data_IF_498573018930
#
_entry.id   IF_498573018930
#
_cell.length_a   1.000
_cell.length_b   1.000
_cell.length_c   1.000
_cell.angle_alpha   90.00
_cell.angle_beta   90.00
_cell.angle_gamma   90.00
#
_symmetry.space_group_name_H-M   'P 1'
#
loop_
_entity.id
_entity.type
_entity.pdbx_description
1 polymer ?
#
# COMPACT_ATOMS: atom_id res chain seq x y z
N UNK A 1 -5.00 -17.76 -9.77
CA UNK A 1 -3.58 -16.77 -10.10
C UNK A 1 -3.74 -16.25 -8.46
N UNK A 2 -2.51 -15.61 -7.71
CA UNK A 2 -2.65 -14.29 -6.38
C UNK A 2 -4.00 -13.69 -6.88
N UNK A 3 -3.68 -12.99 -7.86
CA UNK A 3 -5.19 -11.68 -8.14
C UNK A 3 -6.20 -12.08 -7.74
N UNK A 4 -6.67 -13.67 -8.07
CA UNK A 4 -8.09 -13.90 -7.64
C UNK A 4 -8.17 -14.23 -6.40
N UNK A 5 -6.95 -14.43 -5.55
CA UNK A 5 -7.24 -14.63 -3.92
C UNK A 5 -7.52 -13.41 -3.47
N UNK A 6 -7.48 -12.13 -3.37
CA UNK A 6 -7.08 -10.80 -2.89
C UNK A 6 -8.62 -10.44 -3.44
N UNK A 7 -9.71 -10.59 -2.60
CA UNK A 7 -10.93 -10.47 -2.70
C UNK A 7 -12.21 -9.76 -2.28
N UNK A 8 -10.97 -8.75 -0.58
CA UNK A 8 -11.28 -8.18 0.45
C UNK A 8 -10.52 -7.61 1.21
N UNK A 9 -11.23 -6.94 2.01
CA UNK A 9 -10.18 -6.40 3.56
C UNK A 9 -9.19 -7.70 3.86
N UNK A 10 -8.33 -8.01 4.28
CA UNK A 10 -7.14 -8.62 4.95
C UNK A 10 -6.10 -9.05 4.41
N UNK A 11 -5.16 -10.12 4.90
CA UNK A 11 -3.63 -9.70 4.89
C UNK A 11 -3.21 -10.90 3.51
N UNK A 12 -2.48 -10.35 2.72
CA UNK A 12 -2.16 -11.57 1.57
C UNK A 12 -0.81 -11.20 0.98
N UNK A 13 0.20 -12.23 1.26
CA UNK A 13 1.06 -12.96 0.83
C UNK A 13 1.43 -13.09 -0.62
N UNK A 14 2.39 -12.21 -0.98
CA UNK A 14 3.06 -12.79 -2.67
C UNK A 14 4.91 -12.60 -2.71
N UNK A 15 5.20 -14.34 -2.43
CA UNK A 15 6.10 -14.43 -2.36
C UNK A 15 6.89 -15.46 -3.90
N UNK A 16 7.61 -14.43 -4.33
CA UNK A 16 8.07 -14.79 -5.51
C UNK A 16 9.68 -14.10 -5.58
N UNK A 17 10.79 -14.53 -6.45
CA UNK A 17 12.15 -14.26 -6.54
C UNK A 17 11.77 -12.98 -7.44
N UNK A 18 13.03 -12.15 -6.94
CA UNK A 18 13.09 -11.09 -7.75
C UNK A 18 12.47 -11.25 -9.67
N UNK A 19 12.22 -10.04 -9.89
CA UNK A 19 12.09 -9.87 -11.48
C UNK A 19 10.52 -10.90 -12.07
N UNK A 20 10.38 -11.56 -11.06
CA UNK A 20 8.73 -12.31 -11.50
C UNK A 20 7.39 -11.68 -11.39
N UNK A 21 7.45 -10.26 -11.90
CA UNK A 21 5.98 -9.20 -11.76
C UNK A 21 5.46 -9.17 -10.36
N UNK A 22 6.13 -9.47 -9.19
CA UNK A 22 5.57 -9.04 -8.23
C UNK A 22 4.59 -7.67 -7.83
N UNK A 23 5.55 -7.04 -8.36
CA UNK A 23 4.64 -5.80 -8.18
C UNK A 23 3.28 -5.24 -9.07
N UNK A 24 3.88 -5.83 -10.28
CA UNK A 24 2.56 -5.46 -11.51
C UNK A 24 1.60 -6.39 -10.73
N UNK A 25 1.59 -7.60 -10.07
CA UNK A 25 0.30 -8.20 -9.63
C UNK A 25 -0.07 -7.81 -8.58
N UNK A 26 0.52 -6.82 -7.61
CA UNK A 26 -0.02 -6.42 -6.51
C UNK A 26 -1.03 -4.94 -6.80
N UNK A 27 -0.17 -3.83 -7.93
CA UNK A 27 -0.62 -3.34 -8.12
C UNK A 27 -1.86 -3.34 -9.05
N UNK A 28 -2.31 -4.65 -10.03
CA UNK A 28 -2.96 -5.32 -10.80
C UNK A 28 -4.35 -5.77 -9.93
N UNK A 29 -4.41 -6.35 -8.73
CA UNK A 29 -5.00 -7.00 -7.93
C UNK A 29 -5.41 -5.66 -6.66
N UNK A 30 -4.75 -4.63 -6.90
CA UNK A 30 -5.12 -3.44 -6.10
C UNK A 30 -6.12 -2.60 -7.12
N UNK A 31 -6.57 -2.88 -8.09
CA UNK A 31 -6.99 -2.12 -9.23
C UNK A 31 -8.50 -3.11 -9.39
N UNK A 32 -8.11 -4.01 -9.69
CA UNK A 32 -9.41 -4.97 -9.28
C UNK A 32 -10.28 -4.75 -8.07
N UNK A 33 -9.82 -4.39 -6.97
CA UNK A 33 -10.32 -3.94 -5.61
C UNK A 33 -11.30 -2.82 -5.44
N UNK A 34 -10.27 -1.61 -6.27
CA UNK A 34 -10.73 -0.10 -6.39
C UNK A 34 -12.10 -0.68 -7.91
N UNK A 35 -12.06 -1.14 -8.44
CA UNK A 35 -12.99 -1.15 -9.92
C UNK A 35 -14.35 -1.98 -9.14
N UNK A 36 -14.12 -2.87 -8.48
CA UNK A 36 -15.33 -3.33 -7.57
C UNK A 36 -15.86 -2.56 -5.88
N UNK A 37 -15.64 -1.24 -6.19
CA UNK A 37 -15.70 -0.76 -5.16
C UNK A 37 -15.26 -0.65 -3.69
N UNK A 38 -14.26 -2.11 -4.05
CA UNK A 38 -14.21 -2.73 -2.23
C UNK A 38 -12.82 -1.68 -1.49
N UNK A 39 -11.95 -1.13 -2.45
CA UNK A 39 -11.36 -0.64 -1.78
C UNK A 39 -11.52 1.30 -1.91
N UNK A 40 -11.34 1.91 -1.30
CA UNK A 40 -11.09 3.70 -1.46
C UNK A 40 -9.54 4.16 -1.76
N UNK A 41 -8.70 3.29 -2.39
CA UNK A 41 -7.54 4.07 -2.56
C UNK A 41 -6.61 2.67 -2.68
N UNK A 42 -5.18 3.48 -2.75
CA UNK A 42 -3.96 2.45 -2.94
C UNK A 42 -3.03 3.33 -2.04
N UNK A 43 -2.38 2.57 -1.11
CA UNK A 43 -0.84 3.28 -0.36
C UNK A 43 0.17 1.75 -1.32
N UNK A 44 1.33 2.10 -1.50
CA UNK A 44 2.64 1.79 -1.92
C UNK A 44 3.77 2.47 -0.77
N UNK A 45 3.66 1.16 0.30
CA UNK A 45 4.73 1.41 0.65
C UNK A 45 6.20 0.70 0.27
N UNK A 46 7.18 1.60 0.37
CA UNK A 46 8.97 1.54 -0.02
C UNK A 46 9.40 0.92 0.72
N UNK A 47 10.95 0.38 1.18
CA UNK A 47 11.34 -0.10 1.76
C UNK A 47 12.53 1.88 2.08
N UNK A 48 13.27 2.44 1.08
CA UNK A 48 13.67 3.33 1.04
C UNK A 48 13.27 4.41 0.22
N UNK A 49 13.92 6.10 0.62
CA UNK A 49 13.81 6.78 -0.25
C UNK A 49 14.31 6.44 -2.16
N UNK A 50 15.79 5.60 -1.78
CA UNK A 50 16.28 5.84 -2.65
C UNK A 50 16.23 4.74 -4.12
N UNK A 51 15.49 3.43 -3.19
CA UNK A 51 14.56 3.12 -4.06
C UNK A 51 13.00 3.61 -4.92
N UNK A 52 13.05 4.55 -4.52
CA UNK A 52 11.62 5.35 -4.23
C UNK A 52 11.33 5.37 -5.77
N UNK A 53 12.90 6.54 -6.51
CA UNK A 53 12.33 6.86 -7.98
C UNK A 53 11.57 6.40 -9.05
N UNK A 54 12.98 4.83 -9.34
CA UNK A 54 12.24 3.91 -10.02
C UNK A 54 10.79 3.12 -10.22
N UNK A 55 10.43 2.85 -8.65
CA UNK A 55 9.60 2.25 -8.64
C UNK A 55 7.85 3.20 -8.46
N UNK A 56 8.40 4.58 -8.05
CA UNK A 56 7.93 5.54 -8.60
C UNK A 56 7.12 5.74 -9.55
N UNK A 57 8.17 5.92 -10.57
CA UNK A 57 8.15 6.09 -11.83
C UNK A 57 6.60 4.81 -12.29
N UNK A 58 7.24 3.90 -12.10
CA UNK A 58 6.74 2.69 -12.65
C UNK A 58 5.25 3.17 -12.35
N UNK A 59 5.12 2.96 -10.92
CA UNK A 59 3.55 3.04 -9.96
C UNK A 59 2.77 4.14 -10.77
N UNK A 60 3.45 5.12 -11.21
CA UNK A 60 2.90 6.50 -11.65
C UNK A 60 2.53 6.53 -13.26
N UNK A 61 3.71 5.58 -13.49
CA UNK A 61 3.19 5.03 -15.25
C UNK A 61 1.84 3.97 -15.31
N UNK A 62 1.61 2.89 -14.51
CA UNK A 62 0.27 2.05 -14.31
C UNK A 62 -0.55 3.03 -13.96
N UNK A 63 -0.53 3.88 -12.87
CA UNK A 63 -1.86 4.68 -12.31
C UNK A 63 -1.91 5.71 -13.24
N UNK A 64 -1.09 6.01 -13.84
CA UNK A 64 -1.67 7.00 -14.92
C UNK A 64 -2.35 6.15 -16.48
N UNK A 65 -2.10 5.36 -16.55
CA UNK A 65 -2.87 4.14 -17.81
C UNK A 65 -3.78 3.59 -17.52
N UNK A 66 -4.52 3.53 -15.83
CA UNK A 66 -5.43 3.04 -15.28
C UNK A 66 -6.31 4.59 -15.02
N UNK A 67 -5.63 5.60 -14.69
CA UNK A 67 -6.83 6.88 -15.12
C UNK A 67 -7.18 7.24 -15.84
N UNK A 68 -6.22 7.09 -17.21
CA UNK A 68 -6.94 6.67 -18.76
C UNK A 68 -7.60 6.26 -19.49
N UNK A 69 -7.64 5.00 -18.46
CA UNK A 69 -8.36 4.03 -19.29
C UNK A 69 -9.72 3.25 -18.58
N UNK A 70 -9.86 3.80 -16.95
CA UNK A 70 -10.82 3.53 -16.12
C UNK A 70 -12.17 4.41 -15.94
N UNK A 71 -13.26 3.79 -15.57
CA UNK A 71 -14.32 4.38 -15.69
C UNK A 71 -14.24 5.58 -14.89
N UNK A 72 -15.86 6.32 -15.29
CA UNK A 72 -15.39 7.94 -15.35
C UNK A 72 -15.55 7.87 -13.19
N UNK A 73 -15.80 7.56 -12.82
CA UNK A 73 -15.56 7.70 -11.30
C UNK A 73 -14.13 8.03 -11.14
N UNK A 74 -12.79 7.36 -11.89
CA UNK A 74 -12.10 7.97 -11.07
C UNK A 74 -11.44 9.39 -11.71
N UNK A 75 -12.16 9.52 -12.90
CA UNK A 75 -12.22 10.88 -13.28
C UNK A 75 -12.68 11.82 -12.22
N UNK A 76 -13.63 11.79 -11.83
CA UNK A 76 -14.51 12.86 -10.95
C UNK A 76 -13.74 12.72 -9.30
N UNK A 77 -12.84 11.89 -9.20
CA UNK A 77 -11.79 12.27 -7.99
C UNK A 77 -10.68 12.97 -8.54
N UNK A 78 -10.34 12.81 -9.52
CA UNK A 78 -9.32 13.63 -10.28
C UNK A 78 -9.44 15.00 -10.00
N UNK A 79 -11.09 15.35 -10.67
CA UNK A 79 -11.46 16.90 -10.62
C UNK A 79 -11.55 17.65 -9.82
N UNK A 80 -11.81 16.76 -8.38
CA UNK A 80 -12.27 17.05 -7.18
C UNK A 80 -11.15 17.65 -6.01
N UNK A 81 -10.08 16.85 -6.60
CA UNK A 81 -8.73 16.95 -6.13
C UNK A 81 -7.46 18.23 -6.92
N UNK A 82 -7.96 18.69 -8.04
CA UNK A 82 -6.80 19.66 -8.48
C UNK A 82 -7.90 20.77 -8.55
N UNK A 83 -7.24 21.57 -7.68
CA UNK A 83 -7.55 23.07 -7.47
C UNK A 83 -6.77 23.55 -8.88
N UNK A 84 -6.93 24.92 -9.11
CA UNK A 84 -6.70 25.07 -10.61
C UNK A 84 -5.19 25.39 -10.67
N UNK A 85 -4.46 24.81 -10.06
CA UNK A 85 -2.53 25.07 -10.17
C UNK A 85 -2.15 23.62 -10.63
N UNK A 86 -3.44 22.45 -11.21
CA UNK A 86 -3.03 21.51 -11.17
C UNK A 86 -2.67 20.86 -12.71
N UNK A 87 -1.69 21.57 -13.21
CA UNK A 87 -1.50 21.09 -14.73
C UNK A 87 -1.42 19.77 -15.07
N UNK A 88 -1.95 19.30 -15.94
CA UNK A 88 -1.72 17.89 -16.43
C UNK A 88 -0.19 17.16 -16.48
N UNK A 89 -0.03 16.10 -15.86
CA UNK A 89 1.52 16.19 -15.65
C UNK A 89 1.71 15.94 -14.44
N UNK A 90 1.82 16.95 -13.70
CA UNK A 90 2.58 16.79 -12.08
C UNK A 90 2.24 15.48 -11.93
N UNK A 91 3.20 15.18 -10.85
CA UNK A 91 3.10 13.60 -10.03
C UNK A 91 2.15 14.19 -8.99
N UNK A 92 1.04 12.95 -8.66
CA UNK A 92 -0.21 13.50 -7.60
C UNK A 92 0.97 12.92 -6.02
N UNK A 93 1.81 13.16 -6.33
CA UNK A 93 2.47 12.10 -4.96
C UNK A 93 3.22 13.23 -4.35
N UNK A 94 3.59 14.45 -5.00
CA UNK A 94 4.40 15.44 -4.20
C UNK A 94 3.79 15.90 -3.14
N UNK A 95 2.98 15.87 -2.05
CA UNK A 95 2.89 16.72 -0.80
C UNK A 95 2.89 15.96 0.13
N UNK A 96 4.21 15.94 0.75
CA UNK A 96 4.79 14.85 1.81
C UNK A 96 4.07 14.91 3.02
N UNK A 97 2.93 15.60 3.45
CA UNK A 97 2.36 15.63 4.61
C UNK A 97 1.01 15.17 4.45
N UNK A 98 0.36 15.34 3.14
CA UNK A 98 -0.90 14.82 2.90
C UNK A 98 -0.74 14.01 2.07
N UNK A 99 0.30 13.23 1.86
CA UNK A 99 0.45 11.87 0.70
C UNK A 99 -0.72 10.51 1.35
N UNK A 100 -0.37 10.64 2.75
CA UNK A 100 -1.44 9.33 3.27
C UNK A 100 -2.85 9.92 3.12
N UNK A 101 -3.40 10.88 2.65
CA UNK A 101 -4.70 11.34 2.75
C UNK A 101 -5.55 11.06 1.36
N UNK A 102 -4.33 11.45 0.38
CA UNK A 102 -4.46 11.00 -1.17
C UNK A 102 -4.93 9.40 -1.57
N UNK A 103 -6.39 9.79 -2.63
CA UNK A 103 -6.73 8.19 -2.65
C UNK A 103 -5.54 7.55 -3.32
N UNK A 104 -4.37 8.01 -3.83
CA UNK A 104 -3.49 7.51 -4.65
C UNK A 104 -2.17 7.60 -4.15
N UNK A 105 -0.78 6.94 -3.48
CA UNK A 105 0.14 7.56 -2.76
C UNK A 105 1.39 6.56 -2.98
N UNK A 106 2.20 6.98 -2.97
CA UNK A 106 3.41 6.28 -2.97
C UNK A 106 4.35 6.85 -1.98
N UNK A 107 5.12 6.07 -0.67
CA UNK A 107 5.90 6.33 0.04
C UNK A 107 6.63 5.52 0.71
N UNK A 108 7.17 5.68 1.45
CA UNK A 108 8.14 5.04 2.61
C UNK A 108 7.46 4.02 3.43
N UNK A 109 7.94 3.16 4.08
CA UNK A 109 7.28 2.53 4.86
C UNK A 109 7.13 3.02 6.11
N UNK A 110 7.81 4.03 6.83
CA UNK A 110 8.12 4.63 7.78
C UNK A 110 6.93 5.73 7.68
N UNK A 111 6.28 6.05 6.75
CA UNK A 111 5.23 7.09 6.45
C UNK A 111 3.95 6.29 7.11
N UNK A 112 3.92 5.31 7.16
CA UNK A 112 2.82 4.16 7.24
C UNK A 112 3.40 3.77 8.87
N UNK A 113 4.16 3.28 9.38
CA UNK A 113 4.75 2.84 10.60
C UNK A 113 4.26 4.51 11.35
N UNK A 114 4.70 5.57 11.31
CA UNK A 114 4.23 6.37 12.02
C UNK A 114 2.58 6.31 12.49
N UNK A 115 1.46 5.58 11.58
CA UNK A 115 0.38 5.04 12.27
C UNK A 115 0.25 4.13 13.48
N UNK A 116 0.85 3.60 13.23
CA UNK A 116 0.75 2.46 14.70
C UNK A 116 1.55 3.26 15.09
N UNK A 117 2.60 3.46 14.99
CA UNK A 117 3.28 4.00 16.30
C UNK A 117 2.31 5.24 17.23
N UNK A 118 2.14 5.42 18.50
CA UNK A 118 1.76 6.69 19.22
C UNK A 118 2.59 7.74 18.77
N UNK A 119 2.76 8.50 17.96
CA UNK A 119 3.35 10.06 17.61
C UNK A 119 2.15 10.81 17.12
N UNK A 120 2.65 11.88 17.25
CA UNK A 120 1.76 13.28 17.16
C UNK A 120 1.58 13.23 15.45
N UNK A 121 -0.35 13.30 15.57
CA UNK A 121 -0.78 12.63 14.15
C UNK A 121 -1.33 11.56 13.54
N UNK A 122 -0.52 10.13 14.49
CA UNK A 122 -0.51 8.97 14.26
C UNK A 122 -2.37 8.38 13.91
N UNK A 123 -3.31 9.48 14.25
CA UNK A 123 -5.17 9.28 14.06
C UNK A 123 -5.32 9.92 12.73
N UNK A 124 -5.08 10.38 12.53
CA UNK A 124 -4.37 11.21 10.72
C UNK A 124 -3.92 10.69 9.68
N UNK A 125 -2.94 9.79 10.10
CA UNK A 125 -2.22 8.66 9.04
C UNK A 125 -2.76 7.88 9.35
N UNK A 126 -3.65 6.50 10.18
CA UNK A 126 -4.30 5.65 10.65
C UNK A 126 -5.65 6.24 9.49
N UNK A 127 -6.52 7.24 9.55
CA UNK A 127 -7.41 7.96 8.58
C UNK A 127 -7.07 7.98 7.45
N UNK A 128 -5.57 7.93 6.84
CA UNK A 128 -5.30 8.09 5.29
C UNK A 128 -5.09 7.08 4.93
N UNK A 129 -4.95 5.65 5.90
CA UNK A 129 -4.83 4.49 5.19
C UNK A 129 -5.69 3.28 5.12
N UNK A 130 -7.13 3.90 6.12
CA UNK A 130 -8.24 3.34 6.00
C UNK A 130 -8.99 2.81 5.02
N UNK A 131 -9.34 1.71 4.90
CA UNK A 131 -10.21 1.17 3.67
C UNK A 131 -9.61 0.96 2.13
N UNK A 132 -7.81 1.25 2.60
CA UNK A 132 -6.98 1.33 1.24
C UNK A 132 -6.86 -0.02 0.75
N UNK A 133 -6.01 -0.61 -0.26
CA UNK A 133 -5.23 -1.24 -0.35
C UNK A 133 -3.78 -0.78 0.11
N UNK A 134 -3.20 -1.65 0.83
CA UNK A 134 -1.51 -0.80 1.28
C UNK A 134 -1.07 -2.26 0.47
N UNK A 135 0.38 -1.88 -0.04
CA UNK A 135 1.32 -2.69 -0.54
C UNK A 135 2.08 -2.52 -0.17
N UNK A 136 2.84 -3.19 0.82
CA UNK A 136 4.57 -3.09 1.04
C UNK A 136 5.46 -4.03 0.49
N UNK A 137 6.50 -3.68 0.00
CA UNK A 137 7.37 -3.85 -0.76
C UNK A 137 8.33 -4.25 0.04
N UNK A 138 9.07 -5.57 -0.29
CA UNK A 138 10.46 -6.00 -0.08
C UNK A 138 10.78 -6.18 1.49
N UNK A 139 9.51 -6.86 2.30
CA UNK A 139 9.86 -7.02 3.31
C UNK A 139 10.63 -7.37 4.38
N UNK A 140 11.46 -8.32 4.00
CA UNK A 140 12.41 -9.01 4.32
C UNK A 140 13.74 -8.43 4.23
N UNK A 141 13.94 -6.86 3.70
CA UNK A 141 15.35 -6.35 3.99
C UNK A 141 15.14 -5.74 5.41
N UNK A 142 13.70 -5.41 6.38
CA UNK A 142 13.77 -4.72 7.32
C UNK A 142 14.70 -5.96 8.63
N UNK A 143 14.99 -5.15 9.62
CA UNK A 143 15.42 -5.65 11.06
C UNK A 143 14.74 -5.92 11.86
N UNK A 144 15.02 -6.54 12.80
CA UNK A 144 13.81 -7.23 14.27
C UNK A 144 13.07 -5.97 14.54
N UNK A 145 13.89 -4.82 15.09
CA UNK A 145 13.08 -4.09 15.53
C UNK A 145 11.89 -3.52 14.39
N UNK A 146 12.35 -3.04 13.53
CA UNK A 146 11.50 -2.25 12.43
C UNK A 146 10.41 -3.65 12.35
N UNK A 147 10.62 -4.94 12.03
CA UNK A 147 9.51 -6.01 11.91
C UNK A 147 8.54 -6.01 12.92
N UNK A 148 8.92 -5.53 14.09
CA UNK A 148 8.07 -5.57 15.41
C UNK A 148 7.11 -4.73 14.73
N UNK A 149 7.78 -3.50 14.54
CA UNK A 149 6.45 -2.02 14.18
C UNK A 149 5.66 -2.54 13.05
N UNK A 150 5.94 -2.98 11.68
CA UNK A 150 5.27 -3.84 10.76
C UNK A 150 4.25 -4.58 11.04
N UNK A 151 4.41 -5.78 11.81
CA UNK A 151 3.62 -6.48 12.69
C UNK A 151 2.48 -5.71 13.75
N UNK A 152 3.11 -4.91 14.03
CA UNK A 152 1.91 -3.61 15.12
C UNK A 152 0.94 -2.79 13.86
N UNK A 153 1.61 -2.26 12.69
CA UNK A 153 0.87 -1.95 11.40
C UNK A 153 -0.19 -3.08 11.11
N UNK A 154 0.32 -4.09 10.31
CA UNK A 154 -0.05 -4.82 9.97
C UNK A 154 -2.02 -5.15 10.66
N UNK A 155 -1.57 -5.21 12.18
CA UNK A 155 -2.47 -5.46 12.90
C UNK A 155 -3.52 -3.87 12.93
N UNK A 156 -3.09 -3.14 13.09
CA UNK A 156 -3.66 -1.57 12.87
C UNK A 156 -4.46 -1.59 11.59
N UNK A 157 -4.23 -1.97 10.61
CA UNK A 157 -4.45 -1.88 9.10
C UNK A 157 -5.43 -2.67 8.64
N UNK A 158 -5.72 -3.79 9.27
CA UNK A 158 -7.11 -5.03 9.28
C UNK A 158 -8.31 -4.50 10.36
N UNK A 159 -7.50 -3.41 11.28
CA UNK A 159 -9.27 -3.07 12.08
C UNK A 159 -9.48 -2.07 11.73
N UNK A 160 -8.11 -1.26 9.97
CA UNK A 160 -8.64 -0.11 9.41
C UNK A 160 -9.89 -0.66 8.11
N UNK A 161 -9.76 -1.59 8.49
CA UNK A 161 -10.79 -2.89 6.87
C UNK A 161 -9.77 -2.39 5.40
N UNK A 162 -8.62 -2.43 5.80
CA UNK A 162 -7.37 -2.59 4.79
C UNK A 162 -7.36 -3.41 3.80
N UNK A 163 -7.08 -3.78 2.75
CA UNK A 163 -6.37 -4.87 1.74
C UNK A 163 -4.90 -4.98 2.22
N UNK A 164 -4.24 -5.19 3.00
CA UNK A 164 -2.65 -5.39 2.83
C UNK A 164 -2.09 -6.31 2.12
N UNK A 165 -1.45 -6.32 0.85
CA UNK A 165 -0.64 -6.98 0.09
C UNK A 165 0.77 -6.79 0.26
N UNK A 166 2.11 -7.82 1.18
CA UNK A 166 2.89 -7.94 1.43
C UNK A 166 3.58 -8.70 -0.36
N UNK A 167 4.75 -7.97 -0.19
CA UNK A 167 5.57 -8.88 -1.21
C UNK A 167 6.68 -8.90 -0.28
N UNK A 168 7.32 -10.43 -1.15
CA UNK A 168 8.49 -10.23 -0.28
C UNK A 168 9.70 -11.46 -1.24
N UNK A 169 10.98 -11.57 -1.60
CA UNK A 169 11.43 -12.58 -1.79
C UNK A 169 11.12 -14.01 -1.34
N UNK A 170 11.64 -13.74 -0.09
CA UNK A 170 11.51 -14.95 1.04
C UNK A 170 10.99 -14.93 2.28
N UNK A 171 10.42 -15.41 2.91
CA UNK A 171 9.64 -15.51 4.06
C UNK A 171 9.64 -16.35 5.23
N UNK A 172 10.19 -16.46 6.31
CA UNK A 172 10.25 -17.15 7.44
C UNK A 172 9.16 -18.08 7.52
N UNK A 173 8.38 -18.87 8.55
CA UNK A 173 7.23 -19.53 8.65
C UNK A 173 6.58 -19.01 9.71
N UNK A 174 7.66 -18.97 11.00
CA UNK A 174 6.72 -17.67 11.95
C UNK A 174 6.92 -16.10 11.83
N UNK A 175 7.39 -15.92 10.81
CA UNK A 175 6.48 -14.33 10.13
C UNK A 175 5.67 -14.38 8.85
N UNK A 176 5.43 -15.38 8.47
CA UNK A 176 4.20 -15.71 7.86
C UNK A 176 2.88 -15.89 8.73
N UNK A 177 3.31 -16.57 9.25
CA UNK A 177 1.96 -17.22 10.44
C UNK A 177 2.04 -15.87 11.19
N UNK A 178 3.22 -15.01 11.79
CA UNK A 178 2.82 -13.95 12.44
C UNK A 178 1.15 -12.49 11.34
N UNK A 179 2.33 -12.24 10.32
CA UNK A 179 0.80 -11.38 9.40
C UNK A 179 -0.25 -12.31 9.40
N UNK A 180 -0.51 -13.49 9.07
CA UNK A 180 -2.12 -14.09 8.71
C UNK A 180 -2.78 -14.33 9.90
N UNK A 181 -1.75 -13.75 10.91
CA UNK A 181 -2.51 -13.59 12.12
C UNK A 181 -2.82 -15.50 12.98
N UNK A 182 -2.31 -16.29 12.37
CA UNK A 182 -2.27 -17.77 12.90
C UNK A 182 -1.40 -17.90 14.29
N UNK A 183 -0.46 -17.24 14.27
CA UNK A 183 0.39 -17.47 15.67
C UNK A 183 -0.06 -17.52 16.88
N UNK A 184 -0.34 -18.82 17.71
CA UNK A 184 -1.02 -18.77 18.88
C UNK A 184 0.36 -18.49 19.70
N UNK A 185 -0.10 -17.41 20.80
CA UNK A 185 0.69 -16.72 21.35
C UNK A 185 1.62 -18.36 22.52
N UNK A 186 2.86 -18.30 22.43
CA UNK A 186 3.53 -19.21 23.11
C UNK A 186 3.11 -19.08 24.76
N UNK A 187 2.29 -20.30 25.25
CA UNK A 187 1.79 -19.49 26.48
C UNK A 187 3.25 -19.82 27.26
#
# INVERSE_FOLDING_TARGET
AFIDQVSGPGVYILEAPMGMGKTEAALYAAYRMLEQGKAGGIYFALPTQLTSNKIHDRVNAFLSRILLHGKAWLKTFSEQEMGEDAAPGKPWFQSGKRGLLAPFAVGTIDQALMAAIRVRHSAVRAFGLAGKVVIIDEIHSYDTYTGTIIDELVALLRELNCTVIILSATLTQPRRAAFLGTHQPAR
#
